data_IF_755522573320
#
_entry.id   IF_755522573320
#
_cell.length_a   1.000
_cell.length_b   1.000
_cell.length_c   1.000
_cell.angle_alpha   90.00
_cell.angle_beta   90.00
_cell.angle_gamma   90.00
#
_symmetry.space_group_name_H-M   'P 1'
#
loop_
_entity.id
_entity.type
_entity.pdbx_description
1 polymer ?
#
# COMPACT_ATOMS: atom_id res chain seq x y z
N UNK A 1 -17.91 8.12 7.71
CA UNK A 1 -18.57 7.24 6.93
C UNK A 1 -19.26 7.51 5.80
N UNK A 2 -19.27 9.55 5.91
CA UNK A 2 -20.24 9.82 4.92
C UNK A 2 -19.01 10.61 3.97
N UNK A 3 -19.23 9.71 2.54
CA UNK A 3 -18.52 10.56 1.73
C UNK A 3 -16.62 9.60 1.45
N UNK A 4 -16.48 9.00 2.21
CA UNK A 4 -15.06 8.35 2.40
C UNK A 4 -14.69 7.22 1.14
N UNK A 5 -13.47 7.53 0.18
CA UNK A 5 -13.38 6.88 -0.75
C UNK A 5 -12.53 5.37 -0.17
N UNK A 6 -13.26 4.45 0.49
CA UNK A 6 -12.53 3.19 0.73
C UNK A 6 -11.81 2.60 -0.41
N UNK A 7 -10.57 2.23 -0.36
CA UNK A 7 -10.01 1.60 -1.19
C UNK A 7 -9.31 0.27 -0.84
N UNK A 8 -9.10 -0.68 -1.68
CA UNK A 8 -8.76 -1.91 -1.63
C UNK A 8 -6.72 -1.98 -1.79
N UNK A 9 -5.78 -2.52 -1.09
CA UNK A 9 -4.58 -2.16 -2.54
C UNK A 9 -3.89 -3.77 -1.50
N UNK A 10 -3.14 -4.61 -2.92
CA UNK A 10 -2.79 -5.38 -2.76
C UNK A 10 -1.28 -5.41 -2.86
N UNK A 11 -0.04 -5.63 -2.56
CA UNK A 11 1.33 -5.48 -3.09
C UNK A 11 1.97 -6.01 -1.69
N UNK A 12 3.42 -5.46 -2.27
CA UNK A 12 4.74 -5.65 -1.01
C UNK A 12 4.67 -4.55 -0.24
N UNK A 13 5.48 -4.37 0.62
CA UNK A 13 6.38 -3.53 1.37
C UNK A 13 7.83 -3.10 0.59
N UNK A 14 8.25 -2.03 0.32
CA UNK A 14 9.31 -1.55 -0.44
C UNK A 14 10.31 -1.25 0.64
N UNK A 15 10.22 -0.88 1.86
CA UNK A 15 10.82 -0.56 3.11
C UNK A 15 10.05 -1.40 4.44
N UNK A 16 10.86 -1.21 5.48
CA UNK A 16 10.57 -1.12 6.88
C UNK A 16 9.75 -0.13 7.13
N UNK A 17 8.43 -0.59 7.85
CA UNK A 17 7.40 0.88 8.45
C UNK A 17 8.13 1.29 9.32
N UNK A 18 7.98 2.79 9.25
CA UNK A 18 8.60 3.85 9.76
C UNK A 18 7.16 4.26 10.99
N UNK A 19 7.82 4.17 12.32
CA UNK A 19 7.10 4.11 13.96
C UNK A 19 7.07 5.58 14.50
N UNK A 20 6.21 6.20 14.19
CA UNK A 20 6.04 7.75 15.06
C UNK A 20 4.98 7.77 15.54
N UNK A 21 5.27 8.78 17.04
CA UNK A 21 4.13 9.13 17.79
C UNK A 21 3.99 10.31 17.55
N UNK A 22 2.26 10.68 17.61
CA UNK A 22 1.67 12.11 17.90
C UNK A 22 1.98 12.67 18.88
N UNK A 23 2.01 14.21 18.91
CA UNK A 23 2.08 14.92 19.89
C UNK A 23 1.15 14.73 21.26
N UNK A 24 -0.05 14.05 20.91
CA UNK A 24 -1.01 13.49 21.93
C UNK A 24 -0.81 11.53 22.28
N UNK A 25 0.75 11.19 21.82
CA UNK A 25 1.27 10.07 22.58
C UNK A 25 0.72 8.70 21.36
N UNK A 26 -0.30 9.16 20.17
CA UNK A 26 -1.07 8.06 19.38
C UNK A 26 0.60 6.73 18.81
N UNK A 27 0.26 6.17 18.15
CA UNK A 27 1.23 5.58 17.22
C UNK A 27 0.57 6.03 16.32
N UNK A 28 2.18 5.61 15.18
CA UNK A 28 1.63 6.06 13.39
C UNK A 28 2.36 5.17 12.90
N UNK A 29 2.10 4.32 12.08
CA UNK A 29 3.05 3.88 10.82
C UNK A 29 3.22 4.33 9.48
N UNK A 30 4.31 4.70 8.90
CA UNK A 30 3.89 4.95 7.79
C UNK A 30 4.88 3.46 6.44
N UNK A 31 4.17 3.50 5.85
CA UNK A 31 4.89 2.46 4.95
C UNK A 31 4.37 2.35 3.24
N UNK A 32 5.00 2.12 2.13
CA UNK A 32 5.34 2.28 1.10
C UNK A 32 4.96 0.46 0.74
N UNK A 33 3.41 0.94 -0.02
CA UNK A 33 2.93 -0.46 -1.48
C UNK A 33 3.68 -0.47 -2.12
N UNK A 34 4.30 -1.12 -3.10
CA UNK A 34 4.40 -1.80 -4.30
C UNK A 34 3.35 -2.42 -4.78
N UNK A 35 2.82 -2.16 -6.01
CA UNK A 35 1.26 -2.93 -6.43
C UNK A 35 1.95 -3.47 -8.18
N UNK A 36 2.00 -4.40 -8.38
CA UNK A 36 2.48 -4.99 -9.80
C UNK A 36 1.51 -5.38 -10.48
N UNK A 37 0.71 -5.01 -10.96
CA UNK A 37 -0.61 -5.79 -11.52
C UNK A 37 0.34 -6.54 -13.01
N UNK A 38 -0.45 -7.99 -13.25
CA UNK A 38 0.09 -8.50 -14.04
C UNK A 38 -0.83 -8.64 -15.45
N UNK A 39 -0.41 -8.66 -16.83
CA UNK A 39 -1.16 -9.50 -17.77
C UNK A 39 -1.24 -10.06 -18.65
N UNK A 40 -1.50 -11.17 -19.09
CA UNK A 40 -0.97 -11.85 -20.06
C UNK A 40 -1.03 -11.68 -21.40
N UNK A 41 0.53 -11.50 -21.97
CA UNK A 41 0.58 -11.06 -23.22
C UNK A 41 0.41 -12.12 -24.32
N UNK A 42 -0.65 -12.80 -25.55
CA UNK A 42 -0.89 -14.23 -25.93
C UNK A 42 0.55 -14.14 -27.39
N UNK A 43 0.92 -13.13 -27.57
CA UNK A 43 1.82 -13.21 -28.99
C UNK A 43 3.49 -13.44 -28.10
N UNK A 44 3.71 -13.69 -27.32
CA UNK A 44 4.88 -13.36 -26.32
C UNK A 44 4.97 -14.62 -25.53
N UNK A 45 3.42 -15.06 -25.08
CA UNK A 45 2.72 -16.22 -24.23
C UNK A 45 3.66 -16.25 -22.88
N UNK A 46 3.73 -14.81 -22.24
CA UNK A 46 4.24 -14.11 -21.20
C UNK A 46 2.62 -13.05 -20.51
#
# INVERSE_FOLDING_TARGET
MAGETIITVVGNLVDDPELRFTPSGAAVANFRIASTPRTFDRQTNE
#
